data_IF_985650677082
#
_entry.id   IF_985650677082
#
_cell.length_a   1.000
_cell.length_b   1.000
_cell.length_c   1.000
_cell.angle_alpha   90.00
_cell.angle_beta   90.00
_cell.angle_gamma   90.00
#
_symmetry.space_group_name_H-M   'P 1'
#
loop_
_entity.id
_entity.type
_entity.pdbx_description
1 polymer ?
#
# COMPACT_ATOMS: atom_id res chain seq x y z
N UNK A 1 21.57 5.78 11.29
CA UNK A 1 20.49 4.65 11.54
C UNK A 1 20.97 3.89 11.35
N UNK A 2 20.98 2.41 11.78
CA UNK A 2 21.29 1.31 11.39
C UNK A 2 20.04 0.66 10.60
N UNK A 3 20.05 0.57 9.04
CA UNK A 3 18.67 0.55 8.70
C UNK A 3 18.50 -1.32 8.66
N UNK A 4 19.23 -1.69 8.81
CA UNK A 4 18.63 -3.26 9.00
C UNK A 4 18.00 -4.08 10.38
N UNK A 5 18.68 -2.99 11.28
CA UNK A 5 17.54 -3.00 12.12
C UNK A 5 16.77 -2.23 12.86
N UNK A 6 16.38 -1.25 11.39
CA UNK A 6 15.39 -0.60 11.64
C UNK A 6 14.35 -1.30 10.68
N UNK A 7 14.64 -1.89 9.69
CA UNK A 7 13.43 -2.58 8.96
C UNK A 7 12.95 -3.73 9.33
N UNK A 8 13.92 -4.03 10.46
CA UNK A 8 13.45 -6.05 11.38
C UNK A 8 12.61 -5.14 12.00
N UNK A 9 12.40 -4.48 13.04
CA UNK A 9 12.02 -4.17 13.65
C UNK A 9 10.44 -3.61 13.52
N UNK A 10 10.39 -2.82 12.40
CA UNK A 10 9.25 -2.09 11.67
C UNK A 10 8.63 -3.02 10.55
N UNK A 11 9.06 -4.47 9.93
CA UNK A 11 8.87 -5.20 9.49
C UNK A 11 7.62 -6.05 10.69
N UNK A 12 8.32 -5.83 11.52
CA UNK A 12 7.41 -6.76 12.85
C UNK A 12 6.58 -6.49 13.61
N UNK A 13 6.82 -4.86 13.47
CA UNK A 13 5.39 -3.95 14.19
C UNK A 13 4.43 -3.81 12.94
N UNK A 14 4.58 -3.74 11.46
CA UNK A 14 3.53 -3.42 10.75
C UNK A 14 3.31 -4.84 10.28
N UNK A 15 3.66 -6.31 11.09
CA UNK A 15 2.82 -7.42 10.27
C UNK A 15 2.17 -7.78 11.80
N UNK A 16 2.13 -7.28 11.94
CA UNK A 16 1.38 -7.64 13.59
C UNK A 16 0.10 -6.56 13.93
N UNK A 17 0.37 -5.03 13.24
CA UNK A 17 -0.46 -4.86 13.67
C UNK A 17 -1.47 -4.20 12.75
N UNK A 18 -1.29 -4.86 11.50
CA UNK A 18 -1.47 -4.52 10.31
C UNK A 18 -2.23 -6.18 9.28
N UNK A 19 -2.51 -5.87 8.10
CA UNK A 19 -2.97 -7.03 7.56
C UNK A 19 -1.68 -7.91 6.62
N UNK A 20 -0.91 -6.80 6.78
CA UNK A 20 0.15 -7.55 5.82
C UNK A 20 0.78 -8.24 5.96
N UNK A 21 1.31 -9.23 4.85
CA UNK A 21 2.30 -10.49 5.16
C UNK A 21 3.54 -9.83 5.50
N UNK A 22 4.60 -10.75 5.73
CA UNK A 22 6.01 -10.02 6.70
C UNK A 22 6.53 -9.82 5.19
N UNK A 23 6.84 -10.47 4.00
CA UNK A 23 7.10 -10.00 2.85
C UNK A 23 6.63 -8.54 2.59
N UNK A 24 5.47 -8.04 2.61
CA UNK A 24 5.05 -6.96 2.44
C UNK A 24 5.15 -6.51 3.11
N UNK A 25 5.11 -6.20 4.63
CA UNK A 25 5.84 -5.45 5.63
C UNK A 25 7.23 -4.95 5.48
N UNK A 26 7.86 -5.87 5.28
CA UNK A 26 9.16 -5.49 5.02
C UNK A 26 9.14 -4.98 3.51
N UNK A 27 9.11 -4.88 2.95
CA UNK A 27 9.02 -4.10 1.08
C UNK A 27 8.36 -2.80 1.65
N UNK A 28 7.32 -2.12 2.49
CA UNK A 28 7.16 -1.34 3.09
C UNK A 28 8.16 -0.54 4.08
N UNK A 29 8.29 -1.76 4.76
CA UNK A 29 9.64 -0.66 5.81
C UNK A 29 10.91 -0.10 4.93
N UNK A 30 11.49 -0.91 4.04
CA UNK A 30 12.37 -0.05 2.88
C UNK A 30 11.95 1.22 2.22
N UNK A 31 10.52 0.55 1.95
CA UNK A 31 9.77 2.25 0.87
C UNK A 31 9.70 3.46 2.23
N UNK A 32 9.18 3.47 3.36
CA UNK A 32 9.71 4.10 4.36
C UNK A 32 10.79 4.67 4.32
N UNK A 33 11.88 4.01 4.33
CA UNK A 33 13.80 4.43 4.19
C UNK A 33 13.84 5.39 2.76
N UNK A 34 13.13 5.53 1.70
CA UNK A 34 13.04 6.17 0.50
C UNK A 34 13.73 5.40 -0.49
N UNK A 35 13.94 4.18 -0.50
CA UNK A 35 14.26 3.03 -1.54
C UNK A 35 13.20 2.82 -2.54
N UNK A 36 13.47 2.82 -3.48
CA UNK A 36 13.17 2.91 -4.84
C UNK A 36 12.53 0.92 -5.30
N UNK A 37 12.03 0.55 -5.75
CA UNK A 37 11.06 -0.74 -6.00
C UNK A 37 12.51 -1.31 -6.42
N UNK A 38 13.61 -1.17 -7.06
CA UNK A 38 14.79 -1.98 -7.30
C UNK A 38 15.92 -1.79 -6.22
N UNK A 39 15.94 -1.13 -5.39
CA UNK A 39 16.94 -1.04 -4.41
C UNK A 39 16.01 -1.98 -3.19
N UNK A 40 15.11 -1.89 -2.98
CA UNK A 40 14.16 -2.58 -1.54
C UNK A 40 14.35 -4.27 -2.76
N UNK A 41 14.25 -4.80 -3.82
CA UNK A 41 14.37 -6.07 -4.59
C UNK A 41 15.58 -6.50 -4.11
N UNK A 42 16.82 -5.69 -4.00
CA UNK A 42 18.09 -6.11 -3.92
C UNK A 42 18.15 -6.18 -2.31
N UNK A 43 17.85 -5.22 -1.38
CA UNK A 43 17.87 -5.19 0.08
C UNK A 43 16.90 -6.66 0.66
N UNK A 44 15.84 -7.71 -0.28
CA UNK A 44 14.65 -8.55 -0.27
C UNK A 44 15.03 -9.79 -1.17
N UNK A 45 16.55 -9.61 -1.73
CA UNK A 45 17.04 -10.89 -2.39
C UNK A 45 15.61 -11.38 -3.35
N UNK A 46 14.65 -10.41 -4.02
CA UNK A 46 13.67 -10.46 -4.53
C UNK A 46 13.41 -10.02 -5.78
N UNK A 47 12.37 -10.37 -6.93
CA UNK A 47 12.56 -9.36 -8.35
C UNK A 47 11.91 -8.01 -7.95
N UNK A 48 12.12 -6.99 -9.14
CA UNK A 48 11.37 -5.46 -9.18
C UNK A 48 9.98 -6.04 -8.96
N UNK A 49 9.37 -6.75 -9.89
CA UNK A 49 7.83 -7.25 -10.34
C UNK A 49 7.11 -7.83 -8.99
N UNK A 50 7.89 -8.83 -8.17
CA UNK A 50 7.82 -9.06 -6.84
C UNK A 50 7.47 -8.03 -5.90
N UNK A 51 8.45 -7.57 -5.68
CA UNK A 51 8.41 -5.67 -4.85
C UNK A 51 7.30 -5.23 -4.99
N UNK A 52 7.14 -4.88 -6.53
CA UNK A 52 6.04 -3.76 -7.22
C UNK A 52 4.69 -4.44 -6.73
N UNK A 53 4.44 -5.93 -7.31
CA UNK A 53 3.16 -6.59 -6.21
C UNK A 53 2.79 -6.60 -4.64
N UNK A 54 4.40 -6.81 -3.80
CA UNK A 54 4.07 -6.52 -2.29
C UNK A 54 3.56 -5.10 -2.06
N UNK A 55 3.97 -4.21 -2.97
CA UNK A 55 3.58 -2.58 -2.55
C UNK A 55 2.22 -2.17 -2.69
N UNK A 56 1.74 -3.03 -4.23
CA UNK A 56 0.44 -2.73 -4.46
C UNK A 56 -0.54 -2.84 -4.01
N UNK A 57 -0.56 -4.19 -3.11
CA UNK A 57 -1.34 -4.80 -2.24
C UNK A 57 -1.31 -3.93 -1.18
N UNK A 58 -0.44 -3.44 -0.36
CA UNK A 58 -0.08 -2.66 0.31
C UNK A 58 -0.91 -1.56 0.55
N UNK A 59 -0.86 -0.69 -1.33
CA UNK A 59 -1.07 0.41 -1.53
C UNK A 59 -2.74 0.70 -1.72
N UNK A 60 -3.32 -0.80 -1.71
CA UNK A 60 -4.29 -1.21 -2.32
C UNK A 60 -5.12 -1.11 -1.25
N UNK A 61 -4.94 -1.23 0.01
CA UNK A 61 -5.52 -1.67 1.37
C UNK A 61 -5.35 -0.69 2.20
N UNK A 62 -4.31 0.29 2.24
CA UNK A 62 -3.88 1.20 3.22
C UNK A 62 -3.95 2.65 2.72
N UNK A 63 -4.25 2.53 1.14
CA UNK A 63 -4.19 3.69 0.44
C UNK A 63 -2.49 4.41 0.29
N UNK A 64 -2.21 5.33 -0.63
CA UNK A 64 -0.76 5.18 -1.99
C UNK A 64 -0.04 6.10 -0.50
N UNK A 65 -0.56 6.65 0.70
CA UNK A 65 0.92 7.15 2.00
C UNK A 65 1.78 6.26 2.24
N UNK A 66 1.00 4.88 1.77
CA UNK A 66 2.09 3.57 2.71
C UNK A 66 3.04 3.36 1.92
N UNK A 67 3.77 3.69 0.72
CA UNK A 67 4.94 4.16 0.08
C UNK A 67 5.70 5.29 -0.01
N UNK A 68 4.80 6.33 0.44
CA UNK A 68 5.98 7.50 1.54
C UNK A 68 6.74 7.38 1.88
N UNK A 69 8.08 7.91 1.47
CA UNK A 69 9.54 7.70 2.77
C UNK A 69 8.75 8.59 3.82
N UNK A 70 9.31 8.01 5.16
CA UNK A 70 8.97 9.09 6.48
C UNK A 70 10.61 9.31 6.47
N UNK A 71 10.27 10.91 6.73
CA UNK A 71 11.60 11.78 7.41
C UNK A 71 12.43 11.22 8.61
N UNK A 72 13.88 11.18 8.16
CA UNK A 72 14.40 10.55 9.93
C UNK A 72 14.18 10.80 10.52
N UNK A 73 12.93 12.49 11.06
CA UNK A 73 12.85 12.99 12.47
C UNK A 73 11.34 12.73 12.97
N UNK A 74 10.84 12.31 11.86
CA UNK A 74 9.28 11.51 11.94
C UNK A 74 9.28 10.44 12.15
N UNK A 75 8.04 9.93 13.45
CA UNK A 75 7.19 8.78 14.07
C UNK A 75 7.06 8.22 12.94
N UNK A 76 7.01 7.00 12.43
CA UNK A 76 6.82 6.27 11.48
C UNK A 76 5.03 5.91 11.70
N UNK A 77 4.28 6.20 11.14
CA UNK A 77 2.75 6.39 10.94
C UNK A 77 2.20 4.82 11.06
N UNK A 78 1.07 4.71 12.05
CA UNK A 78 0.51 3.80 11.75
C UNK A 78 -0.70 3.48 10.66
N UNK A 79 -0.93 2.18 9.62
CA UNK A 79 -1.90 2.09 8.87
C UNK A 79 -2.89 1.19 9.20
N UNK A 80 -3.89 2.31 8.84
CA UNK A 80 -5.23 1.47 8.86
C UNK A 80 -6.08 1.66 7.68
N UNK A 81 -6.82 0.51 6.90
CA UNK A 81 -7.51 0.42 6.04
C UNK A 81 -8.01 1.46 5.57
N UNK A 82 -8.28 2.39 4.61
CA UNK A 82 -8.65 2.86 3.40
C UNK A 82 -10.33 3.16 3.59
N UNK A 83 -11.30 3.40 3.98
CA UNK A 83 -12.53 3.39 3.74
C UNK A 83 -12.65 4.58 2.47
N UNK A 84 -14.24 4.15 2.15
CA UNK A 84 -14.53 4.90 0.73
C UNK A 84 -14.40 6.59 0.59
N UNK A 85 -14.55 7.14 2.17
CA UNK A 85 -14.07 8.54 2.48
C UNK A 85 -13.05 8.78 1.71
N UNK A 86 -11.97 7.90 1.50
CA UNK A 86 -10.38 8.05 1.15
C UNK A 86 -10.29 8.78 -0.47
N UNK A 87 -11.67 8.19 -0.86
CA UNK A 87 -11.96 9.07 -2.61
C UNK A 87 -12.05 10.35 -2.52
N UNK A 88 -12.55 10.89 -1.32
CA UNK A 88 -12.88 12.38 -1.82
C UNK A 88 -11.34 13.18 -1.44
N UNK A 89 -10.42 12.36 -0.62
CA UNK A 89 -8.92 12.68 -0.36
C UNK A 89 -8.47 12.75 -1.70
N UNK A 90 -8.52 11.99 -2.63
CA UNK A 90 -7.61 11.81 -4.15
C UNK A 90 -8.00 12.83 -5.33
N UNK A 91 -7.13 13.66 -5.82
CA UNK A 91 -7.65 14.30 -6.97
C UNK A 91 -7.71 13.32 -7.97
N UNK A 92 -8.58 13.75 -9.06
CA UNK A 92 -9.19 12.79 -10.33
C UNK A 92 -8.11 11.39 -11.06
N UNK A 93 -6.77 12.09 -11.36
CA UNK A 93 -5.84 11.83 -11.74
C UNK A 93 -5.34 10.49 -10.58
N UNK A 94 -4.80 10.66 -9.96
CA UNK A 94 -4.32 9.97 -8.32
C UNK A 94 -5.78 9.14 -7.77
N UNK A 95 -6.90 8.89 -8.14
CA UNK A 95 -7.90 8.46 -7.52
C UNK A 95 -8.01 7.58 -9.19
N UNK A 96 -7.85 7.20 -9.99
CA UNK A 96 -8.20 6.27 -11.12
C UNK A 96 -6.58 5.63 -11.03
N UNK A 97 -5.63 6.04 -10.43
CA UNK A 97 -4.41 5.11 -10.49
C UNK A 97 -4.36 4.25 -9.23
N UNK A 98 -5.15 4.99 -8.19
CA UNK A 98 -5.18 3.94 -6.87
C UNK A 98 -6.44 3.01 -7.41
N UNK A 99 -7.25 3.22 -8.15
CA UNK A 99 -8.55 2.42 -8.30
C UNK A 99 -8.04 1.38 -8.90
N UNK A 100 -7.24 1.61 -10.05
CA UNK A 100 -6.41 0.85 -10.77
C UNK A 100 -6.02 -0.33 -10.20
N UNK A 101 -4.94 0.21 -9.10
CA UNK A 101 -4.06 -0.95 -8.42
C UNK A 101 -4.92 -1.81 -7.90
N UNK A 102 -6.23 -1.40 -6.97
CA UNK A 102 -7.19 -1.43 -6.16
C UNK A 102 -7.75 -3.32 -6.98
N UNK A 103 -8.29 -2.46 -8.39
CA UNK A 103 -8.92 -3.63 -9.21
C UNK A 103 -7.64 -4.83 -9.53
N UNK A 104 -6.57 -4.52 -9.87
CA UNK A 104 -5.06 -5.72 -10.29
C UNK A 104 -5.32 -6.61 -9.17
N UNK A 105 -5.14 -5.85 -7.89
CA UNK A 105 -5.18 -6.99 -6.61
C UNK A 105 -6.24 -7.22 -5.56
N UNK A 106 -7.75 -6.98 -6.31
CA UNK A 106 -9.15 -7.04 -5.55
C UNK A 106 -9.00 -8.80 -5.12
N UNK A 107 -9.06 -9.57 -6.03
CA UNK A 107 -8.74 -11.04 -5.47
C UNK A 107 -8.14 -11.33 -3.83
N UNK A 108 -6.48 -10.73 -3.63
CA UNK A 108 -5.98 -10.63 -2.67
C UNK A 108 -6.63 -9.96 -1.16
N UNK A 109 -7.57 -8.82 -1.49
CA UNK A 109 -8.37 -8.22 -0.42
C UNK A 109 -9.62 -8.91 -0.14
N UNK A 110 -9.98 -8.33 1.55
CA UNK A 110 -11.73 -8.60 1.84
C UNK A 110 -12.36 -8.31 0.97
N UNK A 111 -13.37 -9.02 0.58
CA UNK A 111 -14.20 -9.02 -0.43
C UNK A 111 -15.73 -7.80 0.19
N UNK A 112 -15.80 -8.02 1.31
CA UNK A 112 -16.82 -6.72 1.87
C UNK A 112 -16.53 -5.39 1.80
N UNK A 113 -15.20 -5.54 2.02
CA UNK A 113 -14.49 -4.11 1.83
C UNK A 113 -14.36 -3.56 0.59
N UNK A 114 -13.92 -4.62 0.05
CA UNK A 114 -13.95 -4.13 -1.65
C UNK A 114 -15.09 -3.64 -1.83
N UNK A 115 -16.27 -4.23 -1.80
CA UNK A 115 -17.54 -3.90 -2.04
C UNK A 115 -18.12 -2.41 -1.88
N UNK A 116 -17.89 -2.26 -0.92
CA UNK A 116 -17.75 -0.62 -0.07
C UNK A 116 -17.37 0.02 -0.75
N UNK A 117 -16.14 -0.04 -1.07
CA UNK A 117 -14.98 0.58 -2.16
C UNK A 117 -15.62 1.09 -3.23
N UNK A 118 -16.00 -0.10 -4.17
CA UNK A 118 -16.65 -0.09 -5.47
C UNK A 118 -17.96 0.89 -5.70
N UNK A 119 -18.69 0.32 -4.95
CA UNK A 119 -20.28 1.17 -4.52
C UNK A 119 -20.42 2.75 -4.21
N UNK A 120 -19.55 2.69 -3.63
CA UNK A 120 -18.87 4.67 -3.84
C UNK A 120 -17.71 5.14 -4.95
N UNK A 121 -17.47 4.06 -5.34
CA UNK A 121 -16.76 4.77 -6.73
C UNK A 121 -17.61 4.58 -7.74
N UNK A 122 -18.91 4.12 -7.87
CA UNK A 122 -19.62 4.23 -8.67
C UNK A 122 -20.91 4.97 -8.33
N UNK A 123 -21.18 4.86 -7.42
CA UNK A 123 -22.38 5.74 -6.89
C UNK A 123 -21.65 7.24 -6.87
N UNK A 124 -20.89 8.02 -5.79
CA UNK A 124 -20.32 9.06 -5.50
C UNK A 124 -19.38 9.47 -6.72
N UNK A 125 -18.68 9.00 -7.61
CA UNK A 125 -17.93 9.31 -8.62
C UNK A 125 -17.98 8.96 -9.95
N UNK A 126 -19.12 8.24 -10.28
CA UNK A 126 -19.39 7.64 -11.92
C UNK A 126 -18.32 6.36 -11.98
N UNK A 127 -17.41 6.10 -11.49
CA UNK A 127 -16.35 5.21 -11.89
C UNK A 127 -16.94 3.79 -11.52
N UNK A 128 -16.82 2.76 -12.19
CA UNK A 128 -16.46 1.52 -12.39
C UNK A 128 -15.59 1.03 -12.32
N UNK A 129 -15.02 0.05 -11.81
CA UNK A 129 -13.88 -0.89 -11.72
C UNK A 129 -13.55 -1.84 -13.09
N UNK A 130 -14.53 -2.48 -12.92
CA UNK A 130 -14.38 -3.33 -14.02
C UNK A 130 -14.52 -2.80 -15.48
N UNK A 131 -14.43 -1.18 -15.80
CA UNK A 131 -13.79 -0.55 -17.23
C UNK A 131 -12.98 0.44 -16.89
N UNK A 132 -11.78 0.23 -16.23
CA UNK A 132 -10.73 1.08 -15.94
C UNK A 132 -9.14 0.32 -16.50
#
# INVERSE_FOLDING_TARGET
MDEDRFTTRRTSYLARITELRRSEAEAVAWSELGYSYGGIAKKMNSSKGTVKQYMHRAMAYYGLGISEPVMPDEEPPDYEPVGPEYLNELGDEVKKRWLRILDDQRDGLPQEWVAEIEDAAEEEHGIALHRL
#
